data_IF_619549686565
#
_entry.id   IF_619549686565
#
_cell.length_a   1.000
_cell.length_b   1.000
_cell.length_c   1.000
_cell.angle_alpha   90.00
_cell.angle_beta   90.00
_cell.angle_gamma   90.00
#
_symmetry.space_group_name_H-M   'P 1'
#
loop_
_entity.id
_entity.type
_entity.pdbx_description
1 polymer ?
#
# COMPACT_ATOMS: atom_id res chain seq x y z
N UNK A 1 11.32 -21.54 -15.76
CA UNK A 1 12.56 -20.26 -16.15
C UNK A 1 11.71 -19.84 -17.62
N UNK A 2 12.43 -20.59 -18.38
CA UNK A 2 12.46 -20.83 -19.65
C UNK A 2 11.28 -21.25 -20.54
N UNK A 3 9.75 -21.48 -19.78
CA UNK A 3 8.51 -21.62 -19.85
C UNK A 3 7.89 -19.80 -19.95
N UNK A 4 8.25 -19.49 -18.80
CA UNK A 4 8.11 -18.45 -18.34
C UNK A 4 8.15 -16.96 -19.13
N UNK A 5 9.52 -16.88 -19.83
CA UNK A 5 10.15 -16.07 -20.46
C UNK A 5 9.27 -15.95 -21.83
N UNK A 6 8.71 -17.30 -22.13
CA UNK A 6 8.35 -17.71 -23.38
C UNK A 6 6.80 -16.98 -23.34
N UNK A 7 5.94 -17.12 -22.29
CA UNK A 7 5.03 -17.12 -21.94
C UNK A 7 4.79 -15.18 -21.93
N UNK A 8 5.53 -14.98 -21.04
CA UNK A 8 5.92 -13.20 -21.37
C UNK A 8 6.02 -12.58 -22.52
N UNK A 9 7.32 -13.26 -23.33
CA UNK A 9 6.96 -12.79 -24.82
C UNK A 9 5.43 -12.62 -25.99
N UNK A 10 5.15 -13.76 -25.51
CA UNK A 10 3.75 -14.07 -26.46
C UNK A 10 2.90 -13.39 -25.99
N UNK A 11 3.01 -12.98 -24.05
CA UNK A 11 1.77 -12.05 -24.25
C UNK A 11 2.23 -10.47 -24.23
N UNK A 12 3.22 -10.26 -25.07
CA UNK A 12 4.04 -9.06 -25.60
C UNK A 12 3.94 -7.69 -24.36
N UNK A 13 4.84 -8.43 -23.14
CA UNK A 13 5.64 -7.69 -22.34
C UNK A 13 6.41 -6.72 -22.72
N UNK A 14 6.93 -6.50 -24.06
CA UNK A 14 8.48 -5.99 -24.67
C UNK A 14 7.62 -4.91 -25.54
N UNK A 15 6.62 -5.17 -25.95
CA UNK A 15 5.41 -3.89 -26.34
C UNK A 15 5.70 -2.47 -25.62
N UNK A 16 6.42 -1.64 -25.78
CA UNK A 16 6.15 -0.07 -25.20
C UNK A 16 5.20 0.73 -26.19
N UNK A 17 5.10 1.89 -25.49
CA UNK A 17 4.11 2.99 -26.00
C UNK A 17 5.19 3.80 -27.12
N UNK A 18 3.98 4.25 -27.96
CA UNK A 18 4.66 4.87 -29.27
C UNK A 18 5.62 6.45 -29.27
N UNK A 19 6.83 5.95 -30.02
CA UNK A 19 8.02 6.98 -29.88
C UNK A 19 7.90 8.30 -29.10
N UNK A 20 6.35 8.89 -29.84
CA UNK A 20 6.08 10.11 -29.49
C UNK A 20 5.74 10.23 -28.04
N UNK A 21 5.43 9.08 -27.29
CA UNK A 21 4.92 9.50 -26.12
C UNK A 21 6.06 8.64 -25.37
N UNK A 22 6.62 8.70 -24.56
CA UNK A 22 7.42 8.17 -23.93
C UNK A 22 8.65 9.09 -22.96
N UNK A 23 8.80 8.93 -21.81
CA UNK A 23 9.82 9.34 -21.18
C UNK A 23 11.40 9.17 -21.01
N UNK A 24 12.17 9.91 -21.05
CA UNK A 24 13.93 9.56 -20.89
C UNK A 24 14.66 9.19 -20.25
N UNK A 25 13.65 8.75 -18.96
CA UNK A 25 14.42 8.47 -18.06
C UNK A 25 14.11 6.54 -18.21
N UNK A 26 13.10 6.18 -19.09
CA UNK A 26 13.11 4.68 -19.63
C UNK A 26 14.14 4.34 -20.32
N UNK A 27 15.35 5.14 -20.87
CA UNK A 27 15.94 4.82 -21.95
C UNK A 27 17.25 3.63 -21.53
N UNK A 28 17.47 3.30 -20.27
CA UNK A 28 18.50 2.15 -19.72
C UNK A 28 17.52 1.08 -20.00
N UNK A 29 15.88 0.90 -19.87
CA UNK A 29 15.03 -0.30 -20.36
C UNK A 29 14.64 0.01 -21.55
N UNK A 30 14.65 0.49 -22.54
CA UNK A 30 14.42 0.23 -24.44
C UNK A 30 15.82 -0.41 -24.66
N UNK A 31 15.39 -1.76 -25.53
CA UNK A 31 16.42 -1.91 -26.71
C UNK A 31 16.20 -1.00 -27.98
N UNK A 32 15.16 -0.83 -27.96
CA UNK A 32 15.67 0.01 -29.75
C UNK A 32 13.72 -0.07 -29.97
N UNK A 33 13.84 1.04 -31.31
CA UNK A 33 12.14 1.08 -31.55
C UNK A 33 12.13 0.31 -33.17
N UNK A 34 11.02 -0.47 -32.84
CA UNK A 34 10.09 -0.56 -34.43
C UNK A 34 8.65 -0.21 -34.44
N UNK A 35 8.56 0.23 -35.99
CA UNK A 35 7.31 0.64 -36.71
C UNK A 35 6.71 1.50 -35.79
N UNK A 36 7.41 2.74 -34.86
CA UNK A 36 7.44 4.10 -34.11
C UNK A 36 7.22 3.48 -32.61
N UNK A 37 7.09 1.78 -32.28
CA UNK A 37 7.14 1.89 -31.03
C UNK A 37 8.69 1.59 -30.52
N UNK A 38 8.22 1.83 -29.37
CA UNK A 38 9.32 1.17 -28.19
C UNK A 38 9.02 -0.06 -27.93
N UNK A 39 10.38 -0.75 -28.15
CA UNK A 39 10.80 -2.56 -27.74
C UNK A 39 12.08 -2.16 -26.41
N UNK A 40 11.05 -2.98 -24.84
CA UNK A 40 11.06 -3.12 -23.90
C UNK A 40 12.28 -4.31 -23.99
N UNK A 41 13.70 -4.37 -23.21
CA UNK A 41 14.21 -5.31 -22.88
C UNK A 41 13.64 -6.32 -21.98
N UNK A 42 13.33 -7.23 -22.73
CA UNK A 42 12.78 -8.31 -21.72
C UNK A 42 13.96 -8.92 -20.35
N UNK A 43 14.79 -8.59 -20.49
CA UNK A 43 16.00 -9.26 -19.73
C UNK A 43 15.74 -8.32 -18.79
N UNK A 44 15.47 -6.48 -18.72
CA UNK A 44 15.38 -6.14 -17.34
C UNK A 44 13.71 -6.55 -17.25
N UNK A 45 13.04 -6.76 -17.54
CA UNK A 45 11.87 -7.27 -17.32
C UNK A 45 11.99 -8.10 -16.22
N UNK A 46 12.20 -9.18 -16.76
CA UNK A 46 12.57 -10.84 -15.77
C UNK A 46 13.34 -10.63 -14.60
N UNK A 47 14.62 -9.21 -14.70
CA UNK A 47 15.45 -9.20 -13.82
C UNK A 47 14.26 -8.19 -12.42
N UNK A 48 13.45 -7.12 -13.29
CA UNK A 48 12.80 -6.50 -12.09
C UNK A 48 11.57 -7.66 -11.39
N UNK A 49 10.84 -8.55 -11.94
CA UNK A 49 9.69 -9.58 -12.11
C UNK A 49 10.60 -10.39 -10.83
N UNK A 50 11.75 -11.29 -10.90
CA UNK A 50 13.03 -11.81 -10.05
C UNK A 50 12.85 -11.00 -8.57
N UNK A 51 13.23 -9.81 -8.50
CA UNK A 51 13.59 -8.84 -7.79
C UNK A 51 11.83 -8.72 -7.13
N UNK A 52 10.99 -8.42 -7.44
CA UNK A 52 10.17 -8.38 -7.10
C UNK A 52 9.38 -9.00 -5.95
N UNK A 53 9.40 -10.33 -6.82
CA UNK A 53 8.87 -11.57 -6.24
C UNK A 53 9.69 -12.06 -4.93
N UNK A 54 10.98 -12.09 -5.04
CA UNK A 54 11.97 -12.03 -3.60
C UNK A 54 11.62 -11.21 -2.46
N UNK A 55 11.39 -10.19 -2.84
CA UNK A 55 10.98 -8.86 -2.32
C UNK A 55 9.52 -9.07 -1.75
N UNK A 56 8.58 -9.26 -2.27
CA UNK A 56 7.32 -9.58 -1.35
C UNK A 56 7.41 -10.86 -0.72
N UNK A 57 7.97 -12.22 -1.23
CA UNK A 57 8.00 -12.98 -0.47
C UNK A 57 8.62 -13.09 1.05
N UNK A 58 9.57 -12.55 0.90
CA UNK A 58 10.52 -11.62 1.87
C UNK A 58 9.58 -10.81 2.91
N UNK A 59 8.99 -9.83 2.37
CA UNK A 59 8.13 -9.12 2.98
C UNK A 59 6.73 -9.65 3.31
N UNK A 60 6.16 -10.77 2.90
CA UNK A 60 5.06 -10.83 3.35
C UNK A 60 5.50 -12.27 4.83
N UNK A 61 6.32 -12.94 4.42
CA UNK A 61 7.52 -14.16 5.40
C UNK A 61 7.38 -13.30 6.68
N UNK A 62 7.78 -11.93 7.00
CA UNK A 62 7.74 -11.10 7.72
C UNK A 62 6.36 -9.95 8.76
N UNK A 63 5.49 -10.92 7.91
CA UNK A 63 4.14 -10.57 8.80
C UNK A 63 3.16 -9.43 7.95
N UNK A 64 4.14 -9.00 7.22
CA UNK A 64 3.63 -7.31 5.94
C UNK A 64 2.46 -8.16 5.25
N UNK A 65 1.78 -7.08 5.26
CA UNK A 65 0.18 -7.18 4.29
C UNK A 65 0.92 -6.47 2.74
N UNK A 66 0.77 -6.56 1.75
CA UNK A 66 0.99 -6.10 0.44
C UNK A 66 -0.40 -5.36 -0.17
N UNK A 67 -0.78 -4.69 -0.62
CA UNK A 67 -1.73 -4.03 -1.51
C UNK A 67 -1.34 -3.72 -2.53
N UNK A 68 -2.31 -4.34 -3.61
CA UNK A 68 -2.01 -4.01 -4.95
C UNK A 68 -3.09 -2.80 -5.62
N UNK A 69 -2.85 -2.28 -6.41
CA UNK A 69 -3.66 -0.84 -6.91
C UNK A 69 -3.24 -1.07 -8.56
N UNK A 70 -4.46 -1.38 -9.13
CA UNK A 70 -4.56 -1.19 -10.30
C UNK A 70 -6.03 -0.39 -11.23
N UNK A 71 -6.25 0.85 -10.97
CA UNK A 71 -7.12 1.55 -11.38
C UNK A 71 -7.59 1.45 -13.42
N UNK A 72 -6.36 0.74 -13.76
CA UNK A 72 -6.35 0.54 -15.82
C UNK A 72 -7.88 -0.14 -15.40
N UNK A 73 -7.96 0.05 -16.73
CA UNK A 73 -9.70 -1.13 -16.55
C UNK A 73 -8.93 -2.59 -17.15
N UNK A 74 -7.64 -2.77 -17.94
CA UNK A 74 -6.62 -3.65 -18.52
C UNK A 74 -6.34 -4.80 -17.20
N UNK A 75 -6.00 -4.25 -15.79
CA UNK A 75 -5.63 -4.67 -14.48
C UNK A 75 -6.40 -4.56 -13.43
N UNK A 76 -7.94 -4.17 -13.64
CA UNK A 76 -8.63 -4.55 -13.24
C UNK A 76 -9.01 -6.51 -12.60
N UNK A 77 -9.17 -6.57 -13.71
CA UNK A 77 -9.94 -8.51 -13.11
C UNK A 77 -8.83 -8.97 -12.52
N UNK A 78 -7.58 -8.96 -13.10
CA UNK A 78 -6.55 -9.71 -12.41
C UNK A 78 -6.24 -9.47 -11.12
N UNK A 79 -6.31 -8.18 -11.01
CA UNK A 79 -5.66 -8.01 -9.44
C UNK A 79 -6.89 -8.01 -8.69
N UNK A 80 -8.43 -8.07 -8.94
CA UNK A 80 -9.60 -8.56 -7.89
C UNK A 80 -9.27 -10.13 -7.99
N UNK A 81 -9.04 -10.80 -9.15
CA UNK A 81 -9.18 -12.46 -8.73
C UNK A 81 -7.65 -12.54 -7.74
N UNK A 82 -6.54 -12.13 -8.19
CA UNK A 82 -5.51 -12.78 -7.77
C UNK A 82 -5.31 -11.95 -6.25
N UNK A 83 -5.40 -10.82 -5.93
CA UNK A 83 -5.26 -10.45 -4.51
C UNK A 83 -6.65 -10.83 -3.80
N UNK A 84 -7.68 -11.34 -4.24
CA UNK A 84 -8.73 -11.95 -4.03
C UNK A 84 -8.56 -13.20 -3.45
N UNK A 85 -8.24 -14.17 -4.25
CA UNK A 85 -7.49 -15.58 -3.55
C UNK A 85 -6.37 -15.58 -2.88
N UNK A 86 -4.97 -14.29 -2.77
CA UNK A 86 -3.99 -14.71 -1.54
C UNK A 86 -5.03 -13.88 -0.57
N UNK A 87 -5.96 -13.12 -0.31
CA UNK A 87 -6.69 -12.67 0.50
C UNK A 87 -6.04 -11.52 1.00
N UNK A 88 -5.20 -10.58 0.48
CA UNK A 88 -4.31 -9.10 0.07
C UNK A 88 -5.22 -8.36 -0.35
N UNK A 89 -5.25 -6.62 0.41
CA UNK A 89 -6.03 -6.01 0.00
C UNK A 89 -5.78 -5.37 -1.51
N UNK A 90 -6.93 -4.97 -2.50
CA UNK A 90 -6.43 -4.26 -3.25
C UNK A 90 -7.53 -2.86 -3.73
N UNK A 91 -7.30 -2.16 -4.70
CA UNK A 91 -7.69 -0.83 -4.79
C UNK A 91 -8.03 -1.27 -6.62
N UNK A 92 -8.67 -1.09 -7.60
CA UNK A 92 -9.41 -1.54 -8.93
C UNK A 92 -10.27 -0.49 -9.58
N UNK A 93 -11.12 0.59 -8.79
CA UNK A 93 -12.25 1.26 -9.03
C UNK A 93 -10.99 2.68 -9.02
N UNK A 94 -10.83 3.29 -8.31
CA UNK A 94 -10.06 4.69 -7.98
C UNK A 94 -9.29 4.60 -6.87
N UNK A 95 -8.24 4.76 -6.77
CA UNK A 95 -7.27 5.33 -5.36
C UNK A 95 -8.08 7.00 -4.93
N UNK A 96 -8.48 7.02 -3.81
CA UNK A 96 -8.98 7.83 -3.05
C UNK A 96 -7.52 8.64 -2.57
N UNK A 97 -7.39 9.67 -2.72
CA UNK A 97 -5.95 10.81 -2.14
C UNK A 97 -6.55 10.33 -0.52
N UNK A 98 -5.72 10.27 0.19
CA UNK A 98 -5.41 10.20 1.34
C UNK A 98 -5.58 8.55 2.41
N UNK A 99 -5.72 7.53 1.22
CA UNK A 99 -5.91 6.02 1.03
C UNK A 99 -4.91 5.67 2.39
N UNK A 100 -3.57 6.42 2.31
CA UNK A 100 -2.04 5.75 3.57
C UNK A 100 -2.08 6.93 3.97
N UNK A 101 -2.29 8.03 3.51
CA UNK A 101 -1.76 9.28 4.48
C UNK A 101 -2.70 9.62 5.36
N UNK A 102 -4.05 9.27 5.11
CA UNK A 102 -5.11 9.83 5.75
C UNK A 102 -5.73 8.29 6.26
N UNK A 103 -4.95 7.26 6.85
CA UNK A 103 -5.51 6.19 6.93
C UNK A 103 -7.18 6.15 7.82
N UNK A 104 -6.66 6.69 9.01
CA UNK A 104 -8.14 6.70 10.04
C UNK A 104 -9.08 7.58 9.44
N UNK A 105 -9.43 8.03 8.35
CA UNK A 105 -10.36 8.72 7.81
C UNK A 105 -10.75 7.44 6.56
N UNK A 106 -9.82 6.93 6.23
CA UNK A 106 -10.57 5.85 5.57
C UNK A 106 -11.06 4.42 6.08
N UNK A 107 -10.73 4.21 7.61
CA UNK A 107 -11.02 3.51 8.34
C UNK A 107 -12.55 4.26 8.86
N UNK A 108 -12.46 5.02 9.15
CA UNK A 108 -14.18 5.62 9.68
C UNK A 108 -15.22 5.36 8.71
N UNK A 109 -14.86 5.84 7.15
CA UNK A 109 -15.65 5.09 5.86
C UNK A 109 -16.02 3.91 6.03
N UNK A 110 -14.95 2.96 6.21
CA UNK A 110 -15.06 1.39 6.26
C UNK A 110 -16.13 0.91 7.52
N UNK A 111 -15.62 1.68 8.49
CA UNK A 111 -17.23 1.43 9.59
C UNK A 111 -18.67 1.78 9.37
N UNK A 112 -18.26 3.19 8.86
CA UNK A 112 -19.78 3.62 8.21
C UNK A 112 -20.63 2.28 6.74
N UNK A 113 -19.45 1.36 6.28
CA UNK A 113 -20.00 0.67 5.25
C UNK A 113 -20.47 -0.31 6.02
N UNK A 114 -19.77 -0.85 7.36
CA UNK A 114 -19.89 -1.56 7.74
C UNK A 114 -21.13 -1.50 8.52
N UNK A 115 -21.80 -0.42 9.17
CA UNK A 115 -23.04 0.09 9.68
C UNK A 115 -23.93 0.12 8.27
N UNK A 116 -23.91 0.69 7.48
CA UNK A 116 -24.89 0.36 6.04
C UNK A 116 -25.09 -1.02 5.69
N UNK A 117 -24.06 -2.01 5.76
CA UNK A 117 -24.53 -3.06 5.91
C UNK A 117 -25.53 -4.08 6.80
N UNK A 118 -25.19 -3.84 7.95
CA UNK A 118 -25.71 -4.01 8.79
C UNK A 118 -27.49 -3.47 8.64
N UNK A 119 -27.57 -2.23 8.61
CA UNK A 119 -29.16 -1.70 8.32
C UNK A 119 -29.75 -2.85 7.36
N UNK A 120 -28.88 -2.95 5.94
CA UNK A 120 -29.67 -3.45 5.03
C UNK A 120 -30.20 -4.78 5.62
N UNK A 121 -29.49 -5.86 6.17
CA UNK A 121 -29.22 -6.96 6.92
C UNK A 121 -30.17 -7.26 8.00
N UNK A 122 -30.52 -5.97 9.09
CA UNK A 122 -31.54 -5.88 9.61
C UNK A 122 -33.16 -5.59 9.48
N UNK A 123 -33.13 -5.07 7.95
CA UNK A 123 -34.06 -4.97 7.87
C UNK A 123 -34.61 -3.59 8.21
N UNK A 124 -34.13 -2.63 8.52
CA UNK A 124 -34.04 -1.49 9.53
C UNK A 124 -34.21 -0.37 8.71
N UNK A 125 -33.99 -0.86 7.21
CA UNK A 125 -34.30 0.57 6.17
C UNK A 125 -35.05 1.01 5.81
N UNK A 126 -36.50 -0.23 5.68
CA UNK A 126 -37.95 -0.16 5.63
C UNK A 126 -38.69 0.91 6.16
N UNK A 127 -38.00 1.50 7.71
CA UNK A 127 -38.43 2.11 8.46
C UNK A 127 -37.96 4.32 8.22
N UNK A 128 -37.17 3.83 7.04
CA UNK A 128 -36.81 5.88 6.41
C UNK A 128 -37.27 5.77 5.13
N UNK A 129 -37.87 6.85 5.34
CA UNK A 129 -38.56 7.17 3.77
C UNK A 129 -37.48 6.48 2.39
N UNK A 130 -38.27 6.82 1.70
CA UNK A 130 -37.97 5.86 0.35
C UNK A 130 -36.71 6.83 -0.21
N UNK A 131 -37.12 7.92 -0.10
CA UNK A 131 -36.06 9.15 -0.25
C UNK A 131 -34.35 8.68 0.31
N UNK A 132 -34.50 8.79 1.49
CA UNK A 132 -33.64 8.24 2.53
C UNK A 132 -32.70 6.90 2.57
N UNK A 133 -33.91 6.47 2.16
CA UNK A 133 -33.13 4.42 1.99
C UNK A 133 -32.18 4.69 0.88
N UNK A 134 -33.49 5.39 -1.01
CA UNK A 134 -32.35 5.63 -1.45
C UNK A 134 -31.04 6.24 -1.77
N UNK A 135 -31.21 7.12 -0.83
CA UNK A 135 -29.38 8.36 -0.63
C UNK A 135 -28.39 7.29 0.34
N UNK A 136 -28.70 6.36 1.46
CA UNK A 136 -28.22 5.45 2.22
C UNK A 136 -27.86 4.53 0.96
N UNK A 137 -28.31 3.71 0.47
CA UNK A 137 -28.25 3.05 -0.65
C UNK A 137 -26.72 3.30 -1.52
N UNK A 138 -27.64 4.64 -2.19
CA UNK A 138 -26.21 5.31 -3.24
C UNK A 138 -24.73 5.21 -2.21
N UNK A 139 -25.10 5.50 -1.76
CA UNK A 139 -23.57 5.94 -0.09
C UNK A 139 -23.08 4.35 -0.02
N UNK A 140 -23.67 3.40 0.16
CA UNK A 140 -23.82 2.32 0.59
C UNK A 140 -22.27 1.54 -1.05
N UNK A 141 -23.25 2.06 -2.17
CA UNK A 141 -22.65 1.27 -3.55
C UNK A 141 -21.43 2.26 -3.82
N UNK A 142 -21.04 3.22 -3.40
CA UNK A 142 -19.92 4.03 -3.97
C UNK A 142 -19.17 4.08 -2.59
N UNK A 143 -19.42 3.51 -1.44
CA UNK A 143 -18.20 2.87 -0.79
C UNK A 143 -17.70 1.93 -1.20
N UNK A 144 -18.13 0.73 -1.09
CA UNK A 144 -17.97 -0.29 -1.44
C UNK A 144 -17.09 -0.76 -2.71
N UNK A 145 -17.80 0.09 -3.80
CA UNK A 145 -17.09 0.10 -4.83
C UNK A 145 -15.77 0.76 -4.97
N UNK A 146 -15.48 2.15 -3.92
CA UNK A 146 -14.18 2.39 -4.08
C UNK A 146 -13.57 1.77 -2.87
N UNK A 147 -13.92 1.58 -1.79
CA UNK A 147 -12.97 0.64 -0.85
C UNK A 147 -13.31 -0.51 -0.69
N UNK A 148 -13.91 -1.42 -1.04
CA UNK A 148 -14.31 -3.02 -1.11
C UNK A 148 -13.12 -3.75 -0.92
N UNK A 149 -13.10 -3.45 -1.43
CA UNK A 149 -11.06 -4.49 -1.47
C UNK A 149 -10.06 -3.71 -0.17
N UNK A 150 -10.27 -2.73 0.50
CA UNK A 150 -9.39 -2.62 1.46
C UNK A 150 -10.08 -2.92 2.54
N UNK A 151 -11.41 -3.23 2.72
CA UNK A 151 -12.06 -3.73 3.97
C UNK A 151 -11.25 -4.28 4.82
N UNK A 152 -10.58 -5.18 4.26
CA UNK A 152 -9.62 -6.37 5.51
C UNK A 152 -8.23 -5.56 5.46
N UNK A 153 -7.59 -4.87 5.56
CA UNK A 153 -6.62 -3.53 5.75
C UNK A 153 -6.91 -3.01 6.91
N UNK A 154 -6.01 -3.46 8.07
CA UNK A 154 -6.03 -2.84 9.49
C UNK A 154 -4.94 -1.93 9.58
N UNK A 155 -3.31 -2.17 9.10
CA UNK A 155 -2.66 -1.67 9.29
C UNK A 155 -1.75 -0.64 7.94
N UNK A 156 -1.21 -0.21 8.45
CA UNK A 156 -0.84 -0.21 6.92
C UNK A 156 -0.01 -0.90 5.82
N UNK A 157 0.09 -0.98 4.56
CA UNK A 157 0.54 -1.96 4.05
C UNK A 157 2.09 -2.14 4.30
N UNK A 158 3.36 -3.12 3.84
CA UNK A 158 4.47 -2.91 3.99
C UNK A 158 5.24 -2.90 2.84
N UNK A 159 3.94 -2.94 1.68
CA UNK A 159 4.49 -3.10 0.61
C UNK A 159 3.67 -2.79 -0.83
N UNK A 160 3.45 -1.80 -1.57
CA UNK A 160 2.27 -1.46 -2.57
C UNK A 160 3.07 -2.03 -3.92
N UNK A 161 2.06 -2.85 -4.59
CA UNK A 161 2.28 -3.29 -6.17
C UNK A 161 1.03 -2.99 -6.85
N UNK A 162 1.97 -1.83 -7.95
CA UNK A 162 1.41 -1.12 -9.09
C UNK A 162 1.54 -1.13 -10.33
N UNK A 163 0.00 -0.98 -10.63
CA UNK A 163 0.39 -1.42 -12.53
C UNK A 163 -0.30 0.02 -13.04
N UNK A 164 0.93 0.32 -14.13
CA UNK A 164 0.69 2.07 -14.31
C UNK A 164 1.45 3.14 -12.90
N UNK A 165 2.72 3.61 -13.51
CA UNK A 165 2.81 4.80 -12.80
C UNK A 165 2.37 6.38 -12.83
N UNK A 166 1.62 6.43 -14.07
CA UNK A 166 1.24 7.99 -14.83
C UNK A 166 -0.10 8.00 -14.20
N UNK A 167 -0.76 7.01 -14.00
CA UNK A 167 -2.36 6.38 -13.79
C UNK A 167 -2.21 6.57 -12.08
N UNK A 168 -1.67 5.92 -11.73
CA UNK A 168 -1.34 5.63 -9.71
C UNK A 168 -0.26 6.38 -9.13
N UNK A 169 -0.31 7.76 -9.75
CA UNK A 169 0.77 8.68 -9.51
C UNK A 169 0.86 9.28 -8.02
N UNK A 170 -0.66 9.14 -7.29
CA UNK A 170 -0.75 9.62 -6.31
C UNK A 170 -0.65 8.70 -5.23
N UNK A 171 -1.02 7.51 -5.66
CA UNK A 171 -0.95 6.28 -4.72
C UNK A 171 0.88 6.12 -4.84
N UNK A 172 1.95 6.08 -5.66
CA UNK A 172 3.30 6.04 -5.48
C UNK A 172 3.65 7.41 -3.96
N UNK A 173 3.11 9.11 -4.63
CA UNK A 173 3.45 9.50 -3.72
C UNK A 173 3.30 9.72 -2.34
N UNK A 174 1.85 9.20 -2.34
CA UNK A 174 1.75 8.79 -1.05
C UNK A 174 2.64 7.77 -0.27
N UNK A 175 3.39 6.80 -1.15
CA UNK A 175 3.81 5.34 -0.57
C UNK A 175 5.43 5.94 -0.14
N UNK A 176 5.55 6.89 -1.12
CA UNK A 176 7.00 7.61 -0.88
C UNK A 176 7.07 8.22 0.16
N UNK A 177 5.93 9.21 0.23
CA UNK A 177 5.68 9.75 1.91
C UNK A 177 5.89 9.34 3.36
N UNK A 178 5.55 8.57 2.69
CA UNK A 178 5.48 6.97 3.91
C UNK A 178 6.48 6.34 4.57
N UNK A 179 7.35 6.22 3.27
CA UNK A 179 8.45 5.15 3.40
C UNK A 179 8.01 3.71 3.29
N UNK A 180 7.09 3.88 2.23
CA UNK A 180 6.18 2.34 1.93
C UNK A 180 7.51 2.25 0.59
N UNK A 181 7.82 0.60 0.30
CA UNK A 181 8.28 0.32 -0.71
C UNK A 181 7.62 -0.17 -1.56
N UNK A 182 7.37 0.23 -2.94
CA UNK A 182 6.30 -0.20 -4.13
C UNK A 182 7.21 -0.79 -5.41
N UNK A 183 6.27 -1.38 -5.56
CA UNK A 183 6.82 -2.20 -6.99
C UNK A 183 5.96 -2.34 -8.16
N UNK A 184 6.24 -2.16 -9.27
CA UNK A 184 5.59 -1.29 -10.09
C UNK A 184 5.85 -1.72 -12.08
N UNK A 185 4.73 -2.40 -12.60
CA UNK A 185 4.93 -2.28 -13.87
C UNK A 185 4.44 -0.89 -14.30
N UNK A 186 6.22 -1.01 -15.18
CA UNK A 186 5.94 0.55 -15.70
C UNK A 186 6.07 0.34 -16.94
N UNK A 187 5.68 1.21 -17.67
CA UNK A 187 5.73 1.28 -19.41
C UNK A 187 6.44 2.48 -20.04
N UNK A 188 6.95 2.19 -21.04
CA UNK A 188 7.76 3.60 -21.53
C UNK A 188 7.32 5.14 -21.63
N UNK A 189 6.23 5.44 -21.37
CA UNK A 189 5.74 6.55 -20.82
C UNK A 189 5.83 6.98 -19.24
N UNK A 190 6.21 5.89 -18.26
CA UNK A 190 5.75 5.78 -16.90
C UNK A 190 7.28 6.48 -16.51
N UNK A 191 7.62 7.03 -14.82
CA UNK A 191 8.73 7.68 -14.10
C UNK A 191 9.20 6.08 -13.42
N UNK A 192 10.14 5.50 -13.76
CA UNK A 192 10.78 4.99 -12.95
C UNK A 192 11.01 5.19 -11.85
N UNK A 193 11.69 6.35 -11.06
CA UNK A 193 11.85 6.84 -10.31
C UNK A 193 11.28 7.60 -9.10
N UNK A 194 9.90 6.96 -9.32
CA UNK A 194 8.81 6.78 -7.86
C UNK A 194 8.49 5.90 -7.71
N UNK A 195 9.39 4.89 -7.85
CA UNK A 195 9.21 3.27 -8.07
C UNK A 195 10.39 2.58 -7.38
N UNK A 196 10.75 1.88 -5.90
CA UNK A 196 11.42 0.99 -5.57
C UNK A 196 12.16 -0.08 -6.46
N UNK A 197 11.07 -0.65 -7.09
CA UNK A 197 11.62 -2.32 -7.66
C UNK A 197 10.46 -1.75 -9.29
N UNK A 198 10.97 -1.12 -10.16
CA UNK A 198 10.27 -1.31 -11.25
C UNK A 198 10.64 -2.68 -12.15
N UNK A 199 9.31 -2.82 -12.67
CA UNK A 199 9.19 -4.04 -13.55
C UNK A 199 8.87 -3.30 -15.06
N UNK A 200 9.36 -2.98 -15.66
CA UNK A 200 9.47 -2.41 -17.84
C UNK A 200 9.17 -3.77 -17.70
N UNK A 201 7.51 -3.34 -18.53
CA UNK A 201 6.98 -4.10 -19.38
C UNK A 201 5.33 -3.52 -19.57
N UNK A 202 4.51 -3.45 -20.72
CA UNK A 202 3.45 -3.55 -21.30
C UNK A 202 2.61 -3.72 -20.38
N UNK A 203 1.35 -2.39 -20.04
CA UNK A 203 1.09 -1.99 -18.75
C UNK A 203 -0.67 -1.90 -19.85
N UNK A 204 -0.41 -2.03 -20.85
CA UNK A 204 -1.96 -1.93 -21.73
C UNK A 204 -2.60 -3.14 -22.07
N UNK A 205 -1.39 -4.68 -22.17
CA UNK A 205 -1.78 -6.25 -22.21
C UNK A 205 -2.47 -6.35 -21.57
N UNK A 206 -3.66 -7.16 -21.60
CA UNK A 206 -4.86 -7.93 -20.27
C UNK A 206 -3.74 -8.95 -20.12
N UNK A 207 -3.05 -10.05 -21.29
CA UNK A 207 -2.42 -11.32 -20.83
C UNK A 207 -1.01 -10.92 -19.98
N UNK A 208 0.06 -9.86 -19.97
CA UNK A 208 0.88 -9.23 -19.69
C UNK A 208 0.53 -9.14 -18.17
N UNK A 209 -0.12 -8.50 -18.10
CA UNK A 209 -0.63 -8.08 -17.07
C UNK A 209 -1.18 -9.13 -15.92
N UNK A 210 -1.74 -9.68 -16.20
CA UNK A 210 -2.47 -10.88 -15.61
C UNK A 210 -1.38 -11.82 -15.66
N UNK A 211 -0.17 -12.09 -16.16
CA UNK A 211 0.66 -13.19 -15.76
C UNK A 211 1.84 -12.24 -14.28
N UNK A 212 1.96 -11.15 -14.66
CA UNK A 212 2.96 -10.67 -14.09
C UNK A 212 2.47 -10.23 -12.67
N UNK A 213 1.15 -10.20 -12.82
CA UNK A 213 0.11 -9.95 -11.52
C UNK A 213 0.30 -11.50 -10.83
N UNK A 214 0.03 -12.62 -11.28
CA UNK A 214 -0.12 -13.90 -11.21
C UNK A 214 0.92 -14.58 -10.37
N UNK A 215 2.32 -14.38 -10.88
CA UNK A 215 3.56 -14.26 -10.39
C UNK A 215 3.78 -13.81 -9.11
N UNK A 216 3.49 -12.74 -9.10
CA UNK A 216 3.29 -11.93 -8.01
C UNK A 216 2.60 -12.65 -6.45
N UNK A 217 1.67 -12.60 -7.21
CA UNK A 217 0.47 -13.20 -6.00
C UNK A 217 1.06 -14.90 -5.34
N UNK A 218 1.32 -15.23 -6.67
CA UNK A 218 2.49 -16.85 -6.26
C UNK A 218 3.54 -16.91 -5.07
N UNK A 219 4.55 -15.27 -5.29
CA UNK A 219 5.57 -15.15 -4.45
C UNK A 219 4.71 -14.63 -2.72
N UNK A 220 3.33 -14.11 -3.17
CA UNK A 220 2.90 -13.49 -2.42
C UNK A 220 2.53 -15.23 -1.02
N UNK A 221 1.84 -16.30 -2.17
CA UNK A 221 1.50 -17.06 -1.28
C UNK A 221 2.66 -17.63 -0.71
N UNK A 222 3.52 -18.12 -1.23
CA UNK A 222 4.97 -18.29 -0.67
C UNK A 222 5.43 -17.87 0.60
N UNK A 223 5.63 -16.56 0.33
CA UNK A 223 6.10 -15.61 1.68
C UNK A 223 4.72 -16.39 2.87
N UNK A 224 3.58 -16.30 2.46
CA UNK A 224 2.26 -16.90 3.50
C UNK A 224 2.57 -17.76 4.24
N UNK A 225 3.18 -18.70 3.31
CA UNK A 225 2.98 -20.67 3.90
C UNK A 225 4.49 -20.46 4.61
N UNK A 226 5.42 -19.92 4.23
CA UNK A 226 6.63 -19.93 5.29
C UNK A 226 6.47 -19.46 6.48
N UNK A 227 5.81 -18.38 6.47
CA UNK A 227 5.33 -17.50 7.60
C UNK A 227 4.31 -18.75 8.58
N UNK A 228 3.50 -19.21 7.84
CA UNK A 228 3.29 -20.73 8.74
C UNK A 228 4.37 -22.29 9.24
N UNK A 229 5.09 -22.09 8.75
CA UNK A 229 6.09 -23.13 9.37
C UNK A 229 6.54 -22.44 9.80
N UNK A 230 7.45 -21.23 10.11
CA UNK A 230 8.35 -20.74 11.09
C UNK A 230 7.76 -20.96 12.29
N UNK A 231 6.34 -20.21 12.48
CA UNK A 231 5.29 -20.19 13.62
C UNK A 231 4.99 -21.59 14.31
N UNK A 232 4.93 -22.74 13.55
CA UNK A 232 4.86 -23.70 13.84
C UNK A 232 6.10 -24.97 14.48
N UNK A 233 7.26 -23.93 14.02
CA UNK A 233 8.86 -24.77 14.52
C UNK A 233 9.19 -23.87 15.97
N UNK A 234 8.17 -23.00 16.68
CA UNK A 234 8.84 -22.64 18.01
C UNK A 234 9.73 -24.00 18.62
N UNK A 235 10.35 -23.61 19.12
CA UNK A 235 10.89 -24.62 19.92
C UNK A 235 10.23 -24.99 21.29
N UNK A 236 9.78 -25.78 21.84
CA UNK A 236 9.35 -26.55 22.98
C UNK A 236 10.45 -26.00 24.10
N UNK A 237 10.22 -25.13 25.19
CA UNK A 237 11.25 -24.71 26.04
C UNK A 237 12.30 -26.30 26.40
N UNK A 238 12.75 -26.17 26.68
CA UNK A 238 13.88 -27.25 27.54
C UNK A 238 13.68 -26.91 28.68
N UNK A 239 13.17 -28.02 29.53
CA UNK A 239 13.03 -28.08 30.61
C UNK A 239 13.94 -27.51 31.61
N UNK A 240 13.97 -26.58 32.12
CA UNK A 240 15.43 -26.10 33.47
C UNK A 240 15.33 -27.21 34.61
N UNK A 241 16.60 -28.13 34.52
CA UNK A 241 16.44 -29.17 35.88
C UNK A 241 16.65 -28.04 37.30
N UNK A 242 15.57 -28.71 37.99
CA UNK A 242 15.61 -27.73 39.30
C UNK A 242 16.49 -28.55 40.31
N UNK A 243 17.61 -27.53 40.46
CA UNK A 243 18.64 -27.43 41.48
C UNK A 243 18.31 -27.38 43.21
N UNK A 244 18.06 -28.32 43.77
CA UNK A 244 17.84 -27.68 45.69
C UNK A 244 19.47 -27.16 45.67
N UNK A 245 19.60 -26.24 46.79
CA UNK A 245 20.63 -25.51 47.04
C UNK A 245 20.47 -24.66 48.42
N UNK A 246 19.98 -25.29 49.41
CA UNK A 246 19.75 -25.24 50.77
C UNK A 246 21.06 -24.18 51.38
N UNK A 247 21.09 -23.41 51.73
CA UNK A 247 22.38 -22.32 52.46
C UNK A 247 21.49 -21.04 53.38
N UNK A 248 21.92 -21.59 54.94
CA UNK A 248 21.49 -20.39 55.89
C UNK A 248 22.94 -19.17 55.83
N UNK A 249 21.93 -18.20 56.19
CA UNK A 249 23.17 -17.39 56.39
C UNK A 249 22.51 -16.14 57.27
N UNK A 250 22.52 -15.68 58.28
CA UNK A 250 21.87 -14.70 59.17
C UNK A 250 22.88 -13.78 59.61
N UNK A 251 22.87 -12.32 58.89
CA UNK A 251 23.46 -11.32 59.03
C UNK A 251 22.80 -9.98 59.26
N UNK A 252 22.74 -9.64 60.54
CA UNK A 252 22.34 -8.33 60.92
C UNK A 252 23.46 -6.95 60.60
N UNK A 253 22.37 -6.03 60.35
CA UNK A 253 23.25 -4.72 59.92
C UNK A 253 22.41 -3.31 59.71
N UNK A 254 21.96 -2.43 60.77
CA UNK A 254 21.10 -1.51 61.10
C UNK A 254 22.39 -0.52 61.04
N UNK A 255 21.41 0.61 60.37
CA UNK A 255 22.19 2.03 60.55
C UNK A 255 21.95 2.54 58.94
N UNK A 256 21.08 3.78 59.06
CA UNK A 256 20.42 5.02 59.58
C UNK A 256 21.24 5.97 58.20
N UNK A 257 20.87 7.01 57.96
CA UNK A 257 21.26 8.13 57.30
C UNK A 257 20.40 8.90 56.46
N UNK A 258 18.98 9.72 56.93
CA UNK A 258 18.36 10.88 57.03
C UNK A 258 19.27 11.93 55.79
N UNK A 259 18.95 12.70 54.73
CA UNK A 259 19.06 14.18 54.62
C UNK A 259 18.16 13.92 53.04
N UNK A 260 16.89 14.81 52.51
CA UNK A 260 16.86 16.12 53.27
C UNK A 260 17.57 16.62 51.37
N UNK A 261 16.07 16.99 50.61
CA UNK A 261 16.19 17.42 49.32
C UNK A 261 15.33 17.88 48.99
N UNK A 262 14.39 18.53 48.55
CA UNK A 262 13.27 18.91 48.05
C UNK A 262 13.66 20.23 47.18
N UNK A 263 13.34 20.08 45.48
CA UNK A 263 13.29 21.35 44.82
C UNK A 263 12.44 21.18 43.72
N UNK A 264 10.86 21.71 43.98
CA UNK A 264 10.22 22.92 43.11
C UNK A 264 10.55 22.69 41.78
N UNK A 265 9.28 21.99 40.98
CA UNK A 265 8.31 22.94 40.14
C UNK A 265 9.08 24.23 39.39
N UNK A 266 8.78 24.03 38.32
CA UNK A 266 8.55 25.50 37.58
C UNK A 266 7.81 24.97 36.42
N UNK A 267 6.68 25.22 36.13
CA UNK A 267 6.15 25.69 35.15
C UNK A 267 6.27 27.02 34.18
N UNK A 268 6.50 26.74 32.88
CA UNK A 268 6.41 28.43 31.99
C UNK A 268 5.23 27.95 30.79
N UNK A 269 4.26 28.74 31.27
CA UNK A 269 2.76 28.93 30.35
C UNK A 269 3.91 30.07 29.78
N UNK A 270 4.16 29.78 28.65
CA UNK A 270 4.43 31.58 27.65
C UNK A 270 2.55 31.64 26.48
N UNK A 271 1.56 32.56 26.80
CA UNK A 271 0.46 32.69 26.40
C UNK A 271 1.41 33.61 25.05
N UNK A 272 0.59 33.47 23.90
CA UNK A 272 0.67 34.28 23.08
C UNK A 272 -0.38 35.26 22.82
N UNK A 273 -0.32 36.61 22.90
CA UNK A 273 -1.52 37.64 22.95
C UNK A 273 -1.66 38.24 21.64
N UNK A 274 -2.67 37.51 21.13
CA UNK A 274 -3.32 38.74 19.75
C UNK A 274 -3.86 40.08 20.21
N UNK A 275 -3.21 40.30 19.05
CA UNK A 275 -2.99 42.14 18.74
C UNK A 275 -3.94 42.36 17.14
N UNK A 276 -4.58 42.91 17.15
CA UNK A 276 -5.45 43.45 16.04
C UNK A 276 -4.75 44.57 15.26
N UNK A 277 -4.72 45.02 14.05
CA UNK A 277 -4.84 46.25 13.41
C UNK A 277 -5.14 45.76 11.60
N UNK A 278 -6.27 46.77 11.58
CA UNK A 278 -6.82 46.97 10.31
C UNK A 278 -6.05 47.89 9.35
N UNK A 279 -5.84 47.32 7.71
CA UNK A 279 -5.80 48.29 6.80
C UNK A 279 -6.44 47.73 5.66
N UNK A 280 -7.53 48.44 5.29
CA UNK A 280 -8.06 48.52 3.94
C UNK A 280 -7.18 49.21 3.09
N UNK A 281 -7.20 48.19 1.63
CA UNK A 281 -6.31 49.02 0.66
C UNK A 281 -6.99 48.99 -0.76
N UNK A 282 -7.81 49.42 -0.93
CA UNK A 282 -8.50 49.10 -2.49
C UNK A 282 -7.79 49.23 -3.35
N UNK A 283 -7.79 48.47 -4.60
CA UNK A 283 -6.82 48.74 -6.07
C UNK A 283 -7.94 48.98 -6.65
N UNK A 284 -7.62 49.67 -8.01
CA UNK A 284 -8.60 50.38 -9.09
C UNK A 284 -7.98 49.08 -10.31
N UNK A 285 -9.24 49.34 -10.96
CA UNK A 285 -9.08 48.16 -12.22
C UNK A 285 -8.47 49.14 -13.64
N UNK A 286 -7.91 48.58 -14.43
CA UNK A 286 -8.24 49.21 -15.76
C UNK A 286 -8.70 48.68 -16.15
N UNK A 287 -9.76 49.82 -17.40
CA UNK A 287 -10.04 49.84 -18.57
C UNK A 287 -9.54 49.93 -19.68
N UNK A 288 -9.95 48.99 -20.88
CA UNK A 288 -9.77 49.71 -22.17
C UNK A 288 -8.95 49.99 -23.01
N UNK A 289 -8.66 49.03 -23.62
CA UNK A 289 -8.40 48.70 -25.36
C UNK A 289 -8.41 47.09 -25.93
#
# INVERSE_FOLDING_TARGET
MASLVQELIEAGIHFGQRRSNWNPKMAPYIHGVRNQIHILDVRESIKGLLLAKRFLEKSVGSGKDVCFVGTKRQARGAIEQYAAEVGMPFVTERWLGGTLTNFRTIRERLKRLDELDRLVESGEMKNYSKKMESQLMRERKKIQRNLGGVRTMTKLPGALVVVDTNREKNALLEAKSLGIPTVCLVDTDGDPDLVNIPIPGNDDSMRTIDIVIRELCDSVKKGKEGRATSAGESPAGDGAPAGRGEGRGEGRGDRGGDRGGDMRRRSSRSRFRADGGDAVATAPAPEGA
#
